data_IF_503769267538
#
_entry.id   IF_503769267538
#
_cell.length_a   1.000
_cell.length_b   1.000
_cell.length_c   1.000
_cell.angle_alpha   90.00
_cell.angle_beta   90.00
_cell.angle_gamma   90.00
#
_symmetry.space_group_name_H-M   'P 1'
#
loop_
_entity.id
_entity.type
_entity.pdbx_description
1 polymer ?
#
# COMPACT_ATOMS: atom_id res chain seq x y z
N UNK A 1 -25.70 15.10 59.57
CA UNK A 1 -24.80 14.85 57.96
C UNK A 1 -25.72 14.56 56.78
N UNK A 2 -25.58 15.30 55.79
CA UNK A 2 -26.08 15.84 54.94
C UNK A 2 -26.62 14.79 53.91
N UNK A 3 -27.69 14.53 53.97
CA UNK A 3 -28.20 13.47 52.66
C UNK A 3 -27.71 14.02 51.02
N UNK A 4 -27.35 15.48 50.69
CA UNK A 4 -27.56 15.78 49.46
C UNK A 4 -26.31 15.37 48.70
N UNK A 5 -25.44 14.91 48.89
CA UNK A 5 -24.17 14.37 48.39
C UNK A 5 -24.42 13.24 47.91
N UNK A 6 -25.62 12.14 48.33
CA UNK A 6 -25.47 10.62 47.71
C UNK A 6 -26.45 10.70 46.35
N UNK A 7 -27.28 11.61 46.59
CA UNK A 7 -28.67 11.64 45.70
C UNK A 7 -27.86 12.75 43.95
N UNK A 8 -26.60 13.51 44.80
CA UNK A 8 -26.25 14.11 43.52
C UNK A 8 -25.25 12.99 42.83
N UNK A 9 -24.38 11.99 43.25
CA UNK A 9 -23.62 10.48 43.15
C UNK A 9 -24.54 9.69 42.33
N UNK A 10 -25.61 9.23 42.29
CA UNK A 10 -26.51 8.70 42.45
C UNK A 10 -27.20 8.99 40.50
N UNK A 11 -27.54 10.78 40.79
CA UNK A 11 -27.91 11.82 39.47
C UNK A 11 -27.12 11.26 38.30
N UNK A 12 -25.95 11.37 38.85
CA UNK A 12 -24.50 11.33 37.89
C UNK A 12 -24.23 10.48 37.28
N UNK A 13 -24.63 9.08 38.16
CA UNK A 13 -23.91 8.12 37.91
C UNK A 13 -25.44 7.34 36.42
N UNK A 14 -26.20 8.26 36.87
CA UNK A 14 -27.85 7.23 35.71
C UNK A 14 -27.68 8.17 35.01
N UNK A 15 -26.77 9.55 34.43
CA UNK A 15 -27.23 9.71 33.50
C UNK A 15 -26.15 9.69 32.72
N UNK A 16 -24.51 9.10 33.10
CA UNK A 16 -23.61 8.80 32.27
C UNK A 16 -24.05 7.27 31.51
N UNK A 17 -25.02 6.65 32.43
CA UNK A 17 -25.23 5.35 31.30
C UNK A 17 -26.27 5.32 30.92
N UNK A 18 -27.55 6.56 30.94
CA UNK A 18 -28.46 6.50 30.01
C UNK A 18 -28.02 7.25 28.85
N UNK A 19 -27.05 7.97 28.88
CA UNK A 19 -26.14 8.69 27.82
C UNK A 19 -25.45 7.36 26.63
N UNK A 20 -24.87 6.56 27.29
CA UNK A 20 -24.33 5.53 27.06
C UNK A 20 -25.21 4.69 25.69
N UNK A 21 -26.24 4.28 26.80
CA UNK A 21 -27.10 3.21 26.13
C UNK A 21 -27.60 3.81 24.88
N UNK A 22 -27.93 5.13 25.30
CA UNK A 22 -29.18 6.01 23.72
C UNK A 22 -27.79 6.35 22.79
N UNK A 23 -27.04 6.22 23.22
CA UNK A 23 -25.62 6.79 21.82
C UNK A 23 -25.68 5.25 21.66
N UNK A 24 -25.66 4.20 21.84
CA UNK A 24 -25.60 2.97 21.48
C UNK A 24 -26.46 2.73 20.53
N UNK A 25 -27.55 3.18 20.93
CA UNK A 25 -29.12 2.71 20.59
C UNK A 25 -28.89 3.55 19.21
N UNK A 26 -28.99 4.72 19.45
CA UNK A 26 -28.64 5.54 17.82
C UNK A 26 -27.61 4.62 17.04
N UNK A 27 -26.64 4.47 17.28
CA UNK A 27 -25.82 4.12 16.22
C UNK A 27 -26.67 2.53 15.28
N UNK A 28 -27.07 2.29 16.45
CA UNK A 28 -27.53 0.61 16.28
C UNK A 28 -28.55 1.03 15.05
N UNK A 29 -29.41 2.13 15.61
CA UNK A 29 -30.67 2.42 14.88
C UNK A 29 -30.49 2.74 13.35
N UNK A 30 -29.24 3.79 13.11
CA UNK A 30 -28.58 4.14 11.77
C UNK A 30 -27.97 2.98 10.65
N UNK A 31 -27.11 1.62 11.36
CA UNK A 31 -27.00 1.25 10.95
C UNK A 31 -27.97 0.04 10.50
N UNK A 32 -28.73 0.01 11.16
CA UNK A 32 -30.36 -0.49 10.54
C UNK A 32 -30.79 -0.52 9.59
N UNK A 33 -30.73 1.16 9.58
CA UNK A 33 -31.42 1.88 8.26
C UNK A 33 -30.64 1.86 7.53
N UNK A 34 -29.72 2.22 7.46
CA UNK A 34 -28.67 2.12 6.27
C UNK A 34 -28.42 0.98 5.57
N UNK A 35 -28.77 -0.47 5.97
CA UNK A 35 -28.91 -2.17 6.10
C UNK A 35 -30.21 -1.84 5.19
N UNK A 36 -31.39 -1.54 5.64
CA UNK A 36 -32.65 -1.54 5.20
C UNK A 36 -32.61 -0.72 3.94
N UNK A 37 -31.85 0.29 3.68
CA UNK A 37 -31.77 1.38 2.31
C UNK A 37 -30.62 0.43 1.35
N UNK A 38 -30.29 -0.24 1.58
CA UNK A 38 -29.51 -1.17 0.73
C UNK A 38 -27.60 -0.24 0.53
N UNK A 39 -27.57 0.57 1.64
CA UNK A 39 -26.33 1.64 1.71
C UNK A 39 -24.95 0.50 1.85
N UNK A 40 -24.74 0.49 1.07
CA UNK A 40 -23.21 -0.38 0.98
C UNK A 40 -22.36 0.67 1.58
N UNK A 41 -21.83 0.31 2.54
CA UNK A 41 -20.82 0.81 3.23
C UNK A 41 -19.73 0.43 2.31
N UNK A 42 -19.25 1.14 1.74
CA UNK A 42 -18.09 0.93 1.08
C UNK A 42 -16.75 0.60 2.01
N UNK A 43 -16.22 -0.94 1.50
CA UNK A 43 -15.31 -1.85 2.91
C UNK A 43 -13.81 -0.39 2.45
N UNK A 44 -13.77 0.19 1.90
CA UNK A 44 -12.77 1.19 1.58
C UNK A 44 -12.89 2.75 2.47
N UNK A 45 -14.20 2.46 3.28
CA UNK A 45 -14.18 3.80 4.35
C UNK A 45 -13.54 3.14 5.33
N UNK A 46 -13.20 2.16 5.61
CA UNK A 46 -12.95 1.40 7.06
C UNK A 46 -11.43 1.58 7.44
N UNK A 47 -11.04 1.58 8.28
CA UNK A 47 -9.38 1.50 8.80
C UNK A 47 -9.34 0.19 8.44
N UNK A 48 -7.92 0.01 7.28
CA UNK A 48 -7.51 -1.19 7.12
C UNK A 48 -7.16 -1.87 8.28
N UNK A 49 -7.20 -3.56 8.85
CA UNK A 49 -7.12 -3.80 9.66
C UNK A 49 -4.90 -3.50 9.68
N UNK A 50 -4.21 -3.65 10.49
CA UNK A 50 -2.55 -3.91 10.17
C UNK A 50 -2.51 -5.10 10.00
N UNK A 51 -1.59 -5.23 8.80
CA UNK A 51 -1.16 -6.47 7.50
C UNK A 51 -0.45 -7.24 8.46
N UNK A 52 -1.20 -8.66 8.91
CA UNK A 52 -0.40 -9.67 9.73
C UNK A 52 0.30 -10.23 8.93
N UNK A 53 1.47 -9.95 8.28
CA UNK A 53 2.66 -10.94 7.78
C UNK A 53 3.40 -12.23 8.07
N UNK A 54 2.92 -13.56 7.58
CA UNK A 54 3.83 -14.42 7.84
C UNK A 54 5.37 -14.15 8.32
N UNK A 55 6.16 -13.45 6.74
CA UNK A 55 7.32 -12.65 6.72
C UNK A 55 6.99 -11.64 6.26
N UNK A 56 8.19 -10.44 7.20
CA UNK A 56 7.76 -9.37 6.49
C UNK A 56 8.14 -8.82 5.47
N UNK A 57 7.52 -7.70 4.47
CA UNK A 57 7.23 -7.63 3.01
C UNK A 57 8.73 -7.30 2.74
N UNK A 58 9.30 -6.10 3.36
CA UNK A 58 10.64 -5.21 2.89
C UNK A 58 11.71 -6.57 3.85
N UNK A 59 13.11 -7.25 3.45
CA UNK A 59 13.43 -8.54 4.19
C UNK A 59 14.85 -7.12 4.28
N UNK A 60 15.33 -7.21 5.57
CA UNK A 60 16.23 -6.24 5.68
C UNK A 60 17.83 -7.04 5.67
N UNK A 61 17.69 -8.14 5.25
CA UNK A 61 19.07 -9.65 4.61
C UNK A 61 19.24 -9.12 3.50
N UNK A 62 18.81 -8.83 2.60
CA UNK A 62 18.83 -8.28 0.92
C UNK A 62 19.76 -7.37 0.44
N UNK A 63 20.82 -7.67 0.11
CA UNK A 63 22.00 -6.63 -0.62
C UNK A 63 20.78 -6.35 -1.77
N UNK A 64 21.37 -4.37 -1.87
CA UNK A 64 19.80 -4.20 -2.42
C UNK A 64 20.36 -4.27 -4.25
N UNK A 65 21.31 -4.26 -4.78
CA UNK A 65 22.29 -4.26 -6.17
C UNK A 65 21.76 -5.69 -6.58
N UNK A 66 22.57 -6.35 -6.10
CA UNK A 66 22.15 -8.43 -6.08
C UNK A 66 20.40 -8.41 -6.43
N UNK A 67 19.53 -7.55 -5.52
CA UNK A 67 18.27 -7.65 -5.60
C UNK A 67 17.62 -7.84 -6.91
N UNK A 68 17.99 -5.81 -7.31
CA UNK A 68 18.03 -5.58 -8.37
C UNK A 68 17.77 -5.91 -9.93
N UNK A 69 19.85 -6.70 -9.98
CA UNK A 69 20.17 -7.13 -10.76
C UNK A 69 19.56 -8.56 -10.73
N UNK A 70 18.93 -9.44 -10.05
CA UNK A 70 18.70 -10.55 -10.49
C UNK A 70 16.94 -10.07 -10.98
N UNK A 71 15.94 -8.83 -9.86
CA UNK A 71 15.23 -8.82 -10.77
C UNK A 71 14.86 -8.29 -12.15
N UNK A 72 16.16 -7.81 -12.88
CA UNK A 72 16.37 -7.22 -14.10
C UNK A 72 16.15 -8.98 -15.01
N UNK A 73 17.01 -9.55 -14.32
CA UNK A 73 17.24 -10.63 -15.18
C UNK A 73 16.14 -11.28 -15.09
N UNK A 74 15.47 -11.69 -14.65
CA UNK A 74 14.44 -12.28 -14.12
C UNK A 74 12.70 -11.59 -15.15
N UNK A 75 13.27 -10.40 -15.06
CA UNK A 75 12.03 -9.07 -16.62
C UNK A 75 12.44 -9.41 -17.53
N UNK A 76 13.89 -9.67 -17.92
CA UNK A 76 14.29 -9.42 -19.48
C UNK A 76 13.84 -11.26 -19.99
N UNK A 77 14.13 -12.09 -19.00
CA UNK A 77 13.80 -13.65 -19.13
C UNK A 77 12.41 -13.67 -19.41
N UNK A 78 11.25 -12.53 -19.11
CA UNK A 78 10.00 -13.01 -18.81
C UNK A 78 9.31 -12.07 -19.83
N UNK A 79 9.88 -11.00 -20.76
CA UNK A 79 9.83 -10.04 -21.07
C UNK A 79 8.68 -9.20 -20.73
N UNK A 80 8.62 -8.81 -18.88
CA UNK A 80 8.03 -8.52 -18.30
C UNK A 80 8.74 -7.24 -17.58
N UNK A 81 7.94 -5.78 -17.54
CA UNK A 81 8.68 -5.13 -16.09
C UNK A 81 9.29 -5.18 -15.22
N UNK A 82 9.87 -4.75 -14.46
CA UNK A 82 10.52 -4.61 -13.41
C UNK A 82 9.83 -3.37 -12.54
N UNK A 83 9.26 -3.55 -11.80
CA UNK A 83 8.82 -2.69 -10.67
C UNK A 83 9.75 -3.01 -9.06
N UNK A 84 10.97 -1.71 -8.88
CA UNK A 84 11.34 -1.84 -7.57
C UNK A 84 11.11 -0.70 -6.60
N UNK A 85 10.28 -1.53 -5.62
CA UNK A 85 9.76 -0.72 -4.23
C UNK A 85 10.81 -0.22 -3.15
N UNK A 86 10.81 0.79 -2.48
CA UNK A 86 11.58 1.15 -1.89
C UNK A 86 10.96 1.55 -0.61
N UNK A 87 10.83 0.63 0.57
CA UNK A 87 10.03 1.05 1.46
C UNK A 87 10.73 0.53 3.04
N UNK A 88 9.46 0.03 4.09
CA UNK A 88 9.72 -0.51 5.39
C UNK A 88 9.23 -0.85 6.32
N UNK A 89 9.30 -2.03 6.69
CA UNK A 89 8.46 -2.42 7.51
C UNK A 89 7.28 -1.76 9.04
N UNK A 90 8.00 -0.77 9.45
CA UNK A 90 7.52 0.10 10.32
C UNK A 90 6.07 1.52 9.25
N UNK A 91 6.21 1.35 7.96
CA UNK A 91 6.00 2.28 7.10
C UNK A 91 4.24 2.00 6.66
N UNK A 92 3.60 2.40 7.16
CA UNK A 92 2.12 2.44 7.07
C UNK A 92 1.63 1.92 5.49
N UNK A 93 2.33 2.94 4.66
CA UNK A 93 2.01 3.14 3.32
C UNK A 93 2.92 2.20 2.26
N UNK A 94 3.85 1.89 3.02
CA UNK A 94 4.57 0.75 2.51
C UNK A 94 4.09 -0.59 2.37
N UNK A 95 3.20 -1.34 3.67
CA UNK A 95 3.11 -2.19 3.83
C UNK A 95 1.24 -2.06 3.11
N UNK A 96 1.01 -1.36 3.20
CA UNK A 96 -0.32 -0.87 2.23
C UNK A 96 -0.08 -1.19 0.53
N UNK A 97 0.82 -0.87 0.31
CA UNK A 97 1.06 -0.80 -0.89
C UNK A 97 1.49 -1.91 -1.61
N UNK A 98 2.36 -2.58 -0.76
CA UNK A 98 2.59 -4.53 -0.62
C UNK A 98 1.13 -5.30 -0.75
N UNK A 99 -0.11 -5.14 0.39
CA UNK A 99 -1.00 -5.43 0.03
C UNK A 99 -1.77 -5.36 -1.04
N UNK A 100 -2.17 -4.16 -1.40
CA UNK A 100 -2.52 -4.11 -2.71
C UNK A 100 -1.73 -4.66 -4.07
N UNK A 101 -0.34 -4.80 -3.73
CA UNK A 101 0.21 -5.27 -5.30
C UNK A 101 -0.16 -6.73 -4.66
N UNK A 102 -0.32 -7.33 -3.97
CA UNK A 102 -0.62 -8.81 -3.75
C UNK A 102 -2.33 -8.83 -3.47
N UNK A 103 -3.17 -8.44 -3.71
CA UNK A 103 -4.55 -8.47 -3.47
C UNK A 103 -5.09 -9.20 -4.89
N UNK A 104 -6.26 -10.12 -4.54
CA UNK A 104 -6.91 -10.96 -5.93
C UNK A 104 -6.97 -9.68 -6.90
N UNK A 105 -7.65 -8.65 -6.67
CA UNK A 105 -7.61 -7.70 -8.28
C UNK A 105 -6.80 -7.57 -8.98
N UNK A 106 -5.36 -7.19 -7.97
CA UNK A 106 -4.17 -6.57 -9.11
C UNK A 106 -3.15 -7.82 -9.13
N UNK A 107 -3.41 -9.01 -8.70
CA UNK A 107 -2.35 -10.05 -8.50
C UNK A 107 -2.57 -10.75 -10.06
N UNK A 108 -3.24 -10.83 -10.61
CA UNK A 108 -3.72 -11.09 -12.34
C UNK A 108 -2.71 -10.18 -13.19
N UNK A 109 -2.79 -8.87 -12.95
CA UNK A 109 -2.18 -8.01 -13.62
C UNK A 109 -0.73 -8.05 -13.15
N UNK A 110 -0.16 -7.88 -12.57
CA UNK A 110 1.06 -8.00 -11.86
C UNK A 110 1.74 -9.06 -12.33
N UNK A 111 1.00 -10.46 -12.74
CA UNK A 111 1.95 -11.59 -12.76
C UNK A 111 1.97 -11.09 -14.36
N UNK A 112 1.18 -10.93 -15.02
CA UNK A 112 1.27 -10.76 -16.59
C UNK A 112 2.44 -9.63 -16.58
N UNK A 113 2.66 -8.62 -16.72
CA UNK A 113 3.30 -6.98 -16.86
C UNK A 113 4.73 -7.02 -15.87
N UNK A 114 4.48 -7.44 -14.61
CA UNK A 114 5.66 -6.82 -13.86
C UNK A 114 6.19 -7.92 -13.09
N UNK A 115 7.74 -8.11 -12.92
CA UNK A 115 8.68 -8.93 -12.16
C UNK A 115 8.41 -7.96 -10.85
N UNK A 116 8.79 -8.06 -9.57
CA UNK A 116 8.72 -6.92 -8.56
C UNK A 116 9.75 -7.54 -7.56
N UNK A 117 10.84 -6.50 -7.02
CA UNK A 117 11.66 -6.39 -6.17
C UNK A 117 11.45 -5.73 -4.99
N UNK A 118 11.02 -5.80 -3.68
CA UNK A 118 11.09 -4.92 -2.43
C UNK A 118 12.62 -4.67 -1.83
N UNK A 119 12.84 -3.57 -1.53
CA UNK A 119 14.11 -2.67 -0.99
C UNK A 119 13.36 -2.26 0.37
N UNK A 120 14.15 -2.74 1.58
CA UNK A 120 14.36 -2.40 2.51
C UNK A 120 15.17 -1.59 2.76
N UNK A 121 14.70 -0.12 2.93
CA UNK A 121 15.13 1.40 3.30
C UNK A 121 15.42 1.35 4.83
N UNK A 122 14.82 0.65 5.94
CA UNK A 122 14.66 0.82 7.07
C UNK A 122 14.86 2.09 7.74
N UNK A 123 16.15 2.09 7.79
CA UNK A 123 16.86 3.44 8.87
C UNK A 123 17.61 4.05 7.88
N UNK A 124 18.24 5.13 8.42
CA UNK A 124 19.04 5.93 7.95
C UNK A 124 20.27 5.65 7.32
N UNK A 125 21.33 4.72 7.70
CA UNK A 125 22.46 3.62 7.45
C UNK A 125 21.84 2.87 6.00
N UNK A 126 20.64 2.05 6.10
CA UNK A 126 20.36 1.42 4.79
C UNK A 126 19.48 2.85 4.07
N UNK A 127 18.98 3.42 4.42
CA UNK A 127 18.99 4.12 3.10
C UNK A 127 19.93 4.96 2.41
N UNK A 128 21.11 5.01 3.22
CA UNK A 128 22.62 5.42 2.39
C UNK A 128 23.45 4.74 1.60
N UNK A 129 23.16 3.19 2.26
CA UNK A 129 23.37 2.04 1.48
C UNK A 129 23.01 1.80 -0.11
N UNK A 130 21.52 1.74 0.23
CA UNK A 130 20.50 1.76 -1.21
C UNK A 130 21.14 3.00 -1.68
N UNK A 131 21.55 4.26 -1.44
CA UNK A 131 21.64 5.34 -2.10
C UNK A 131 23.27 4.92 -2.98
N UNK A 132 24.43 4.52 -2.05
CA UNK A 132 25.52 4.28 -2.45
C UNK A 132 25.33 3.26 -3.44
N UNK A 133 24.19 2.03 -3.23
CA UNK A 133 24.34 1.22 -4.06
C UNK A 133 23.68 0.94 -5.14
N UNK A 134 22.69 1.67 -5.56
CA UNK A 134 22.10 1.86 -6.58
C UNK A 134 21.69 3.70 -7.72
N UNK A 135 22.14 4.19 -6.73
CA UNK A 135 22.45 6.22 -7.23
C UNK A 135 20.81 6.59 -6.82
N UNK A 136 20.07 5.73 -5.82
CA UNK A 136 18.61 6.34 -5.84
C UNK A 136 18.85 6.59 -4.30
N UNK A 137 18.19 8.14 -4.26
CA UNK A 137 18.05 8.74 -2.88
C UNK A 137 16.42 8.45 -2.70
N UNK A 138 16.00 7.86 -1.31
CA UNK A 138 15.18 7.73 -0.98
C UNK A 138 14.07 8.39 -0.34
N UNK A 139 13.97 9.78 -0.72
CA UNK A 139 13.34 10.85 -0.28
C UNK A 139 12.13 10.65 0.52
N UNK A 140 11.18 9.59 0.29
CA UNK A 140 10.02 9.72 0.10
C UNK A 140 9.93 8.22 0.03
N UNK A 141 8.41 7.51 0.60
CA UNK A 141 8.35 5.96 0.90
C UNK A 141 6.84 5.95 1.22
N UNK A 142 5.90 4.99 0.80
CA UNK A 142 7.03 4.13 -0.32
C UNK A 142 7.49 4.92 -1.98
N UNK A 143 8.59 4.26 -2.46
CA UNK A 143 9.11 4.53 -3.60
C UNK A 143 8.68 3.98 -4.29
N UNK A 144 8.70 4.23 -5.71
CA UNK A 144 8.71 2.57 -6.81
C UNK A 144 9.61 3.73 -7.94
N UNK A 145 10.54 2.61 -8.70
CA UNK A 145 11.20 2.92 -10.24
C UNK A 145 10.69 1.53 -10.83
N UNK A 146 10.19 2.20 -12.09
CA UNK A 146 9.65 1.21 -12.90
C UNK A 146 11.24 1.11 -14.51
N UNK A 147 11.42 -0.34 -14.64
CA UNK A 147 12.25 -0.71 -15.53
C UNK A 147 11.54 -1.23 -16.46
N UNK A 148 12.01 -1.17 -17.68
CA UNK A 148 11.54 -1.96 -19.31
C UNK A 148 12.60 -3.43 -18.80
N UNK A 149 11.94 -4.11 -20.05
CA UNK A 149 12.63 -5.61 -19.82
C UNK A 149 14.08 -5.20 -20.69
N UNK A 150 14.18 -4.30 -21.14
CA UNK A 150 15.88 -4.42 -20.90
C UNK A 150 16.83 -3.51 -20.20
N UNK A 151 16.11 -2.70 -19.16
CA UNK A 151 16.48 -2.80 -18.34
C UNK A 151 16.56 -1.23 -18.21
N UNK A 152 15.85 -0.35 -18.96
CA UNK A 152 16.01 1.23 -19.29
C UNK A 152 14.84 1.97 -18.19
N UNK A 153 15.07 2.83 -17.44
CA UNK A 153 14.21 3.45 -16.35
C UNK A 153 13.04 4.20 -17.30
N UNK A 154 11.89 3.60 -17.09
CA UNK A 154 10.90 4.16 -17.44
C UNK A 154 9.72 5.45 -17.02
N UNK A 155 9.79 5.08 -15.51
CA UNK A 155 9.11 6.34 -14.83
C UNK A 155 9.81 5.75 -13.13
N UNK A 156 9.14 6.37 -12.51
CA UNK A 156 9.54 6.65 -10.82
C UNK A 156 8.80 7.61 -10.06
N UNK A 157 8.45 6.97 -9.05
CA UNK A 157 7.01 7.94 -8.31
C UNK A 157 7.83 8.88 -6.77
N UNK A 158 9.27 9.42 -7.55
CA UNK A 158 9.67 10.80 -6.44
C UNK A 158 9.00 11.54 -6.24
N UNK A 159 8.28 11.64 -6.71
CA UNK A 159 6.90 12.98 -6.65
C UNK A 159 6.48 12.83 -5.40
N UNK A 160 6.26 11.51 -5.21
CA UNK A 160 5.37 10.70 -3.62
C UNK A 160 4.02 10.24 -4.08
N UNK A 161 3.52 9.94 -5.54
CA UNK A 161 2.24 9.78 -6.06
C UNK A 161 1.52 8.39 -5.12
N UNK A 162 2.70 7.66 -4.85
CA UNK A 162 2.39 6.33 -4.09
C UNK A 162 2.65 6.24 -2.03
N UNK A 163 3.04 8.14 -2.38
CA UNK A 163 3.24 8.04 -0.12
C UNK A 163 1.64 7.93 0.04
N UNK A 164 0.32 8.20 -0.09
CA UNK A 164 -0.90 7.88 0.32
C UNK A 164 -1.55 6.77 0.02
N UNK A 165 -0.80 5.28 0.25
CA UNK A 165 -0.63 4.49 -0.65
C UNK A 165 -1.86 3.62 0.66
N UNK A 166 -1.75 3.95 1.68
CA UNK A 166 -2.67 3.40 2.90
C UNK A 166 -4.40 3.76 2.47
N UNK A 167 -4.61 4.57 1.32
CA UNK A 167 -5.72 5.47 1.46
C UNK A 167 -6.16 4.72 -0.87
N UNK A 168 -5.38 4.19 -1.03
CA UNK A 168 -5.67 3.28 -2.38
C UNK A 168 -6.06 1.83 -2.05
N UNK A 169 -7.20 1.81 -2.85
CA UNK A 169 -8.00 0.39 -3.36
C UNK A 169 -6.48 -0.08 -4.01
N UNK A 170 -6.86 -1.29 -3.87
CA UNK A 170 -5.89 -2.75 -4.75
C UNK A 170 -6.94 -2.20 -6.36
N UNK A 171 -8.00 -1.60 -6.83
CA UNK A 171 -8.24 -1.29 -8.14
C UNK A 171 -7.14 -0.12 -8.20
N UNK A 172 -7.02 1.34 -7.66
CA UNK A 172 -6.58 2.38 -8.12
C UNK A 172 -4.95 2.20 -8.75
N UNK A 173 -4.52 1.27 -7.89
CA UNK A 173 -3.72 0.90 -7.84
C UNK A 173 -2.86 0.30 -9.04
N UNK A 174 -3.85 -0.79 -9.54
CA UNK A 174 -3.66 -1.35 -10.92
C UNK A 174 -4.04 -0.22 -11.90
N UNK A 175 -4.73 0.25 -11.50
CA UNK A 175 -5.62 1.81 -13.17
C UNK A 175 -3.96 2.27 -13.06
N UNK A 176 -3.31 2.67 -11.96
CA UNK A 176 -1.93 3.34 -11.86
C UNK A 176 -0.99 2.79 -12.56
N UNK A 177 -0.86 1.63 -12.35
CA UNK A 177 0.11 -0.21 -12.66
C UNK A 177 -0.34 0.04 -14.61
N UNK A 178 -1.14 0.36 -14.72
CA UNK A 178 -1.97 0.24 -16.30
C UNK A 178 -1.15 1.51 -16.90
N UNK A 179 -1.23 2.34 -16.84
CA UNK A 179 -0.58 3.92 -16.99
C UNK A 179 0.66 3.83 -17.65
N UNK A 180 0.84 3.64 -16.34
CA UNK A 180 2.75 2.97 -16.67
C UNK A 180 3.17 1.95 -17.32
N UNK A 181 2.32 0.66 -18.19
CA UNK A 181 2.54 -0.35 -18.44
C UNK A 181 2.34 0.37 -19.70
N UNK A 182 1.32 1.06 -20.33
CA UNK A 182 0.50 2.04 -21.62
C UNK A 182 1.58 3.23 -21.69
N UNK A 183 2.46 3.72 -21.12
CA UNK A 183 3.14 4.82 -21.52
C UNK A 183 4.18 3.97 -21.84
N UNK A 184 5.39 3.24 -20.96
CA UNK A 184 6.39 2.32 -21.66
C UNK A 184 6.41 1.34 -23.14
N UNK A 185 4.43 1.29 -23.59
CA UNK A 185 4.47 0.56 -24.80
C UNK A 185 4.38 2.26 -25.96
N UNK A 186 4.41 3.47 -25.25
CA UNK A 186 4.46 4.65 -26.39
C UNK A 186 5.65 4.53 -26.40
N UNK A 187 7.02 4.94 -25.20
CA UNK A 187 8.14 5.29 -25.92
C UNK A 187 8.82 3.83 -25.93
N UNK A 188 8.54 3.03 -25.79
CA UNK A 188 9.21 1.65 -26.48
C UNK A 188 8.38 0.63 -27.20
N UNK A 189 7.72 1.27 -28.60
CA UNK A 189 6.99 0.32 -29.60
C UNK A 189 8.05 -0.65 -30.26
N UNK A 190 9.24 -0.57 -30.35
CA UNK A 190 9.98 -1.85 -30.78
C UNK A 190 10.29 -3.36 -30.73
N UNK A 191 9.64 -3.32 -29.02
CA UNK A 191 9.87 -4.39 -27.87
C UNK A 191 8.59 -5.55 -28.26
N UNK A 192 7.64 -4.82 -28.86
CA UNK A 192 6.62 -5.57 -29.26
C UNK A 192 6.39 -6.23 -30.29
N UNK A 193 7.10 -5.82 -31.46
CA UNK A 193 7.46 -7.11 -32.56
C UNK A 193 8.20 -8.07 -32.47
N UNK A 194 9.06 -8.28 -31.96
CA UNK A 194 10.32 -8.96 -32.07
C UNK A 194 9.28 -10.51 -31.50
N UNK A 195 8.38 -10.88 -30.90
CA UNK A 195 7.34 -11.68 -30.31
C UNK A 195 6.69 -12.54 -31.11
N UNK A 196 6.36 -12.60 -32.93
CA UNK A 196 5.54 -13.00 -33.59
C UNK A 196 6.45 -13.51 -34.51
#
# INVERSE_FOLDING_TARGET
MRVSGLIDRVRAALGARLWSWLGVGALVAVVGVAVAYGVRVEPSLLPRPPSSFAQPPYRSDVDARTAVEKGQARAAASGKMLMVTFGANWCPDCLALHDNLHAPETRAYIEKHFEIVQIDVGDAKKSAAVKRALGIAVNVSPLAVFYSPAGEVVGDTFAGELKPSRHFSAHEIRDFLQEVVDFQRIVSPDQTHRRQ
#
